data_IF_775269879224
#
_entry.id   IF_775269879224
#
_cell.length_a   1.000
_cell.length_b   1.000
_cell.length_c   1.000
_cell.angle_alpha   90.00
_cell.angle_beta   90.00
_cell.angle_gamma   90.00
#
_symmetry.space_group_name_H-M   'P 1'
#
loop_
_entity.id
_entity.type
_entity.pdbx_description
1 polymer ?
#
# COMPACT_ATOMS: atom_id res chain seq x y z
N UNK A 1 -7.01 9.02 -8.32
CA UNK A 1 -5.98 7.20 -8.11
C UNK A 1 -6.88 6.35 -7.08
N UNK A 2 -6.91 5.19 -7.54
CA UNK A 2 -7.62 4.14 -6.36
C UNK A 2 -6.43 3.67 -5.49
N UNK A 3 -5.55 3.96 -4.53
CA UNK A 3 -5.28 4.12 -3.64
C UNK A 3 -5.85 3.25 -2.55
N UNK A 4 -5.49 1.97 -2.02
CA UNK A 4 -6.37 1.09 -0.78
C UNK A 4 -5.24 0.71 -0.17
N UNK A 5 -5.70 0.59 1.17
CA UNK A 5 -5.16 -0.43 2.60
C UNK A 5 -5.84 -1.55 1.85
N UNK A 6 -5.21 -2.73 2.54
CA UNK A 6 -5.58 -4.22 2.42
C UNK A 6 -5.09 -4.95 3.87
N UNK A 7 -5.79 -4.79 5.30
CA UNK A 7 -5.58 -5.74 6.33
C UNK A 7 -5.70 -7.32 5.26
N UNK A 8 -4.60 -7.96 5.17
CA UNK A 8 -4.29 -9.68 5.15
C UNK A 8 -5.04 -10.96 6.35
N UNK A 9 -5.19 -11.77 6.25
CA UNK A 9 -5.34 -12.45 7.43
C UNK A 9 -4.37 -13.23 7.88
N UNK A 10 -3.10 -12.95 7.22
CA UNK A 10 -1.74 -13.12 7.79
C UNK A 10 -1.24 -11.91 8.43
N UNK A 11 -1.98 -11.32 9.28
CA UNK A 11 -1.99 -9.88 10.06
C UNK A 11 -1.14 -8.84 9.14
N UNK A 12 -0.70 -9.07 8.14
CA UNK A 12 0.45 -7.52 7.30
C UNK A 12 -0.67 -6.68 6.96
N UNK A 13 -0.53 -5.42 7.04
CA UNK A 13 -0.90 -4.40 6.11
C UNK A 13 -0.07 -3.69 5.03
N UNK A 14 -0.56 -3.98 3.75
CA UNK A 14 -0.35 -3.49 2.60
C UNK A 14 -1.58 -2.39 1.79
N UNK A 15 -0.44 -1.24 1.12
CA UNK A 15 -1.15 0.15 0.51
C UNK A 15 -0.98 -0.63 -1.14
N UNK A 16 -1.50 -0.25 -1.72
CA UNK A 16 -1.48 -0.63 -3.28
C UNK A 16 -2.18 0.45 -4.05
N UNK A 17 -2.14 0.63 -5.19
CA UNK A 17 -2.77 0.91 -6.36
C UNK A 17 -3.54 -0.12 -6.51
N UNK A 18 -4.90 -0.08 -6.57
CA UNK A 18 -6.06 -0.97 -7.24
C UNK A 18 -6.36 -0.80 -8.67
N UNK A 19 -6.07 -1.56 -10.09
CA UNK A 19 -6.12 -1.36 -11.60
C UNK A 19 -7.58 -2.40 -11.12
N UNK A 20 -7.89 -3.22 -10.88
CA UNK A 20 -9.10 -4.04 -11.66
C UNK A 20 -9.72 -4.44 -10.16
N UNK A 21 -11.10 -3.98 -9.95
CA UNK A 21 -11.13 -4.82 -8.98
C UNK A 21 -12.85 -4.89 -9.12
N UNK A 22 -13.30 -6.13 -9.44
CA UNK A 22 -14.62 -6.93 -10.38
C UNK A 22 -15.02 -8.00 -9.11
N UNK A 23 -16.54 -7.85 -8.50
CA UNK A 23 -17.52 -8.77 -8.04
C UNK A 23 -17.20 -9.69 -8.77
N UNK A 24 -17.09 -10.30 -10.05
CA UNK A 24 -17.35 -11.17 -10.78
C UNK A 24 -15.68 -12.40 -10.51
N UNK A 25 -14.92 -11.43 -9.43
CA UNK A 25 -13.79 -11.97 -9.79
C UNK A 25 -13.57 -12.23 -8.76
N UNK A 26 -12.66 -13.59 -8.13
CA UNK A 26 -12.14 -13.76 -7.06
C UNK A 26 -10.94 -13.28 -6.35
N UNK A 27 -10.06 -12.29 -6.96
CA UNK A 27 -8.98 -11.57 -6.56
C UNK A 27 -9.17 -10.11 -7.62
N UNK A 28 -8.51 -9.27 -6.96
CA UNK A 28 -8.46 -7.85 -7.07
C UNK A 28 -6.98 -8.10 -7.92
N UNK A 29 -6.36 -6.80 -8.62
CA UNK A 29 -5.62 -6.82 -9.72
C UNK A 29 -4.74 -5.34 -8.91
N UNK A 30 -3.60 -5.75 -8.17
CA UNK A 30 -2.91 -4.54 -8.17
C UNK A 30 -1.97 -4.45 -8.51
N UNK A 31 -1.45 -2.87 -8.27
CA UNK A 31 0.12 -3.02 -8.85
C UNK A 31 0.74 -1.89 -7.33
N UNK A 32 2.20 -2.40 -7.75
CA UNK A 32 3.32 -1.95 -6.61
C UNK A 32 2.91 -1.69 -5.04
N UNK A 33 2.56 -3.22 -4.43
CA UNK A 33 2.39 -3.24 -3.03
C UNK A 33 3.44 -2.95 -2.77
N UNK A 34 3.03 -2.29 -0.58
CA UNK A 34 4.06 -2.06 -0.40
C UNK A 34 3.33 -2.62 1.22
N UNK A 35 4.39 -3.33 1.84
CA UNK A 35 4.03 -3.28 3.42
C UNK A 35 3.97 -2.73 3.83
N UNK A 36 3.20 -2.02 5.16
CA UNK A 36 3.22 -1.06 5.78
C UNK A 36 3.74 -1.95 7.28
N UNK A 37 4.87 -1.59 7.90
CA UNK A 37 5.47 -1.80 9.03
C UNK A 37 5.71 -0.30 9.87
N UNK A 38 5.61 -0.56 11.59
CA UNK A 38 6.29 -0.12 12.60
C UNK A 38 7.68 0.28 12.40
N UNK A 39 7.77 1.69 12.25
CA UNK A 39 9.63 1.70 12.34
C UNK A 39 9.69 2.41 13.70
N UNK A 40 10.62 2.12 14.32
CA UNK A 40 11.07 2.93 16.11
C UNK A 40 11.21 4.35 15.08
N UNK A 41 11.37 5.30 15.84
CA UNK A 41 11.58 6.60 15.90
C UNK A 41 12.15 7.49 17.08
N UNK A 42 12.12 6.69 18.28
CA UNK A 42 12.38 7.04 19.44
C UNK A 42 11.96 6.20 20.47
N UNK A 43 11.86 6.06 22.01
CA UNK A 43 11.62 5.84 22.93
C UNK A 43 10.20 6.25 22.38
N UNK A 44 9.51 4.91 22.83
CA UNK A 44 7.53 4.54 22.78
C UNK A 44 7.09 5.48 21.51
N UNK A 45 7.80 5.98 20.36
CA UNK A 45 7.66 6.57 19.06
C UNK A 45 7.49 5.45 18.00
N UNK A 46 6.52 5.26 17.19
CA UNK A 46 6.67 4.59 16.26
C UNK A 46 6.00 5.20 14.61
N UNK A 47 7.11 5.45 13.89
CA UNK A 47 6.77 5.77 12.55
C UNK A 47 5.91 4.79 11.33
N UNK A 48 5.24 5.15 10.48
CA UNK A 48 5.37 4.45 9.52
C UNK A 48 6.65 4.21 8.18
N UNK A 49 6.63 3.02 7.80
CA UNK A 49 7.51 2.20 6.62
C UNK A 49 6.88 1.86 5.92
N UNK A 50 7.62 2.06 4.75
CA UNK A 50 6.84 1.27 3.25
C UNK A 50 8.12 0.47 2.76
N UNK A 51 7.46 -1.34 2.81
CA UNK A 51 8.73 -1.98 2.00
C UNK A 51 8.03 -2.62 0.93
N UNK A 52 8.66 -3.03 -0.70
CA UNK A 52 7.86 -4.08 -1.32
C UNK A 52 7.07 -5.40 -0.55
N UNK A 53 6.17 -5.56 -1.42
CA UNK A 53 5.20 -6.33 -0.38
C UNK A 53 6.06 -7.47 -1.15
N UNK A 54 6.37 -7.96 -2.24
CA UNK A 54 7.53 -9.06 -3.19
C UNK A 54 9.01 -8.40 -3.18
N UNK A 55 9.50 -8.17 -2.78
CA UNK A 55 10.85 -7.72 -2.48
C UNK A 55 11.68 -8.32 -4.02
N UNK A 56 11.53 -9.49 -4.55
CA UNK A 56 11.31 -9.72 -5.86
C UNK A 56 10.95 -8.82 -6.94
N UNK A 57 9.64 -8.65 -6.79
CA UNK A 57 9.28 -7.99 -7.74
C UNK A 57 8.15 -6.09 -7.23
N UNK A 58 8.98 -5.27 -7.06
CA UNK A 58 8.65 -4.72 -6.31
C UNK A 58 7.41 -3.45 -7.25
N UNK A 59 7.73 -3.27 -8.79
CA UNK A 59 7.17 -2.74 -9.17
C UNK A 59 5.84 -3.43 -10.08
N UNK A 60 5.91 -4.57 -9.82
CA UNK A 60 4.99 -5.28 -9.98
C UNK A 60 3.45 -5.61 -9.89
N UNK A 61 2.88 -6.08 -11.06
CA UNK A 61 1.35 -5.82 -11.07
C UNK A 61 1.16 -7.66 -10.39
N UNK A 62 0.10 -7.85 -9.24
CA UNK A 62 -0.46 -9.29 -8.99
C UNK A 62 -1.67 -9.44 -8.74
N UNK A 63 -1.81 -10.29 -9.02
CA UNK A 63 -3.63 -11.30 -8.36
C UNK A 63 -3.36 -11.07 -6.94
N UNK A 64 -4.20 -10.13 -6.41
CA UNK A 64 -4.75 -10.42 -4.48
C UNK A 64 -5.95 -11.20 -4.94
N UNK A 65 -5.81 -12.55 -4.27
CA UNK A 65 -7.14 -13.66 -3.73
C UNK A 65 -7.95 -12.84 -3.00
N UNK A 66 -9.28 -12.21 -3.21
CA UNK A 66 -10.15 -12.02 -1.86
C UNK A 66 -9.75 -12.58 -0.72
N UNK A 67 -10.24 -13.79 -0.72
CA UNK A 67 -9.99 -14.68 0.51
C UNK A 67 -9.25 -14.41 1.58
N UNK A 68 -7.95 -13.53 0.75
CA UNK A 68 -6.63 -13.39 1.82
C UNK A 68 -6.71 -12.08 2.34
N UNK A 69 -7.91 -11.17 2.25
CA UNK A 69 -8.20 -9.88 2.79
C UNK A 69 -9.27 -10.12 3.33
N UNK A 70 -8.91 -9.39 4.76
CA UNK A 70 -9.67 -9.99 6.49
C UNK A 70 -10.20 -8.44 6.02
N UNK A 71 -9.92 -6.94 5.56
CA UNK A 71 -10.11 -6.06 5.45
C UNK A 71 -9.96 -5.16 4.87
N UNK A 72 -10.56 -4.10 4.07
CA UNK A 72 -10.30 -2.69 3.47
C UNK A 72 -10.60 -1.92 3.80
N UNK A 73 -9.54 -0.53 3.87
CA UNK A 73 -10.08 0.90 4.01
C UNK A 73 -8.91 1.42 2.77
N UNK A 74 -9.45 2.92 2.76
CA UNK A 74 -8.91 4.17 2.22
C UNK A 74 -7.98 4.60 2.90
N UNK A 75 -7.13 5.11 1.64
CA UNK A 75 -5.44 5.24 3.00
C UNK A 75 -5.72 6.85 3.16
N UNK A 76 -5.39 7.03 4.50
CA UNK A 76 -4.95 8.00 5.03
C UNK A 76 -4.30 9.11 4.11
N UNK A 77 -4.40 10.39 3.98
CA UNK A 77 -3.42 11.43 3.05
C UNK A 77 -2.40 11.55 3.11
N UNK A 78 -1.38 11.09 4.55
CA UNK A 78 -0.39 11.60 4.77
C UNK A 78 0.92 9.75 4.13
N UNK A 79 0.10 8.91 4.84
CA UNK A 79 0.39 7.62 4.44
C UNK A 79 0.28 7.68 2.51
N UNK A 80 -0.72 7.50 1.87
CA UNK A 80 -0.69 7.50 0.31
C UNK A 80 0.47 8.89 -0.05
N UNK A 81 0.83 9.55 0.24
CA UNK A 81 1.79 10.65 0.00
C UNK A 81 2.76 9.84 -0.15
N UNK A 82 3.27 8.96 1.20
CA UNK A 82 4.85 8.91 1.03
C UNK A 82 4.44 7.74 0.36
N UNK A 83 3.47 7.00 0.13
CA UNK A 83 3.44 5.84 -0.88
C UNK A 83 3.70 6.47 -2.72
N UNK A 84 3.09 7.37 -2.96
CA UNK A 84 3.08 8.19 -4.03
C UNK A 84 4.30 8.35 -4.46
N UNK A 85 5.84 8.79 -3.08
CA UNK A 85 6.55 9.00 -3.75
C UNK A 85 7.75 8.15 -3.81
N UNK A 86 7.46 7.14 -3.04
CA UNK A 86 8.00 5.75 -3.06
C UNK A 86 7.36 4.88 -4.34
N UNK A 87 6.52 5.02 -5.40
CA UNK A 87 6.33 4.36 -6.59
C UNK A 87 6.41 4.75 -7.73
N UNK A 88 5.94 6.28 -7.75
CA UNK A 88 5.88 7.40 -8.70
C UNK A 88 7.40 8.04 -9.05
N UNK A 89 7.64 8.61 -9.88
CA UNK A 89 8.64 9.30 -10.38
C UNK A 89 8.13 10.89 -9.97
N UNK A 90 7.18 11.04 -9.36
CA UNK A 90 6.59 12.29 -8.97
C UNK A 90 7.36 13.32 -7.68
N UNK A 91 8.06 14.19 -8.01
CA UNK A 91 8.87 14.82 -6.81
C UNK A 91 7.32 15.29 -6.69
N UNK A 92 6.22 15.40 -5.26
CA UNK A 92 5.40 16.30 -4.75
C UNK A 92 5.89 17.52 -4.61
N UNK A 93 6.08 18.53 -5.63
CA UNK A 93 6.13 19.66 -5.24
C UNK A 93 5.66 20.46 -4.13
N UNK A 94 6.75 20.57 -3.12
CA UNK A 94 6.16 20.92 -2.12
C UNK A 94 5.44 22.66 -1.91
N UNK A 95 4.70 22.72 -3.09
CA UNK A 95 3.89 24.67 -3.31
C UNK A 95 3.56 25.09 -2.26
N UNK A 96 4.27 25.88 -0.84
CA UNK A 96 3.70 26.66 0.07
C UNK A 96 3.43 26.13 1.26
N UNK A 97 5.06 26.68 1.98
CA UNK A 97 4.70 27.68 3.15
C UNK A 97 5.92 28.22 3.22
#
# INVERSE_FOLDING_TARGET
>A
MNIKIFKLVSGEEIITKVLEDSSLQAYIVIEKPRSIQPVPQGPNQFGIGLLPYIITNAEGQIKLYKTAISGECDAPSDVEKVYLQQTTNIQIASSLM
#
